data_IF_195058690449
#
_entry.id   IF_195058690449
#
_cell.length_a   1.000
_cell.length_b   1.000
_cell.length_c   1.000
_cell.angle_alpha   90.00
_cell.angle_beta   90.00
_cell.angle_gamma   90.00
#
_symmetry.space_group_name_H-M   'P 1'
#
loop_
_entity.id
_entity.type
_entity.pdbx_description
1 polymer ?
#
# COMPACT_ATOMS: atom_id res chain seq x y z
N UNK A 1 7.81 0.54 14.96
CA UNK A 1 6.77 0.51 14.71
C UNK A 1 6.54 0.65 13.25
N UNK A 2 6.68 0.56 12.40
CA UNK A 2 6.92 0.37 11.09
C UNK A 2 5.72 -1.25 10.34
N UNK A 3 5.98 -2.67 11.21
CA UNK A 3 5.17 -3.24 11.18
C UNK A 3 4.22 -3.52 11.90
N UNK A 4 4.10 -2.86 12.90
CA UNK A 4 2.31 -2.29 13.69
C UNK A 4 1.74 -1.75 12.44
N UNK A 5 2.22 -0.49 11.92
CA UNK A 5 1.17 -0.05 11.08
C UNK A 5 1.08 -1.19 9.47
N UNK A 6 1.74 -1.45 8.99
CA UNK A 6 1.38 -2.85 8.47
C UNK A 6 0.60 -3.43 8.83
N UNK A 7 0.19 -4.05 9.59
CA UNK A 7 -0.76 -4.90 10.27
C UNK A 7 -1.99 -4.14 10.56
N UNK A 8 -1.69 -2.96 11.05
CA UNK A 8 -3.35 -1.79 11.22
C UNK A 8 -4.02 -2.09 9.82
N UNK A 9 -2.94 -1.02 8.78
CA UNK A 9 -3.74 -0.65 7.64
C UNK A 9 -4.41 -1.93 6.93
N UNK A 10 -3.58 -2.87 6.57
CA UNK A 10 -3.94 -4.34 6.23
C UNK A 10 -5.22 -5.54 6.69
N UNK A 11 -5.33 -4.88 8.22
CA UNK A 11 -6.52 -5.34 9.14
C UNK A 11 -7.81 -4.91 8.73
N UNK A 12 -7.90 -3.78 7.92
CA UNK A 12 -9.05 -3.47 7.11
C UNK A 12 -9.71 -4.21 6.09
N UNK A 13 -8.51 -5.02 5.43
CA UNK A 13 -8.79 -6.22 4.53
C UNK A 13 -9.04 -7.64 4.98
N UNK A 14 -9.72 -8.48 4.19
CA UNK A 14 -9.98 -9.52 4.31
C UNK A 14 -9.75 -10.17 2.99
N UNK A 15 -9.39 -11.95 2.81
CA UNK A 15 -9.11 -12.30 1.88
C UNK A 15 -7.98 -11.79 0.82
N UNK A 16 -8.83 -11.95 -0.65
CA UNK A 16 -7.56 -11.64 -1.48
C UNK A 16 -7.36 -9.79 -1.58
N UNK A 17 -8.56 -8.63 -1.00
CA UNK A 17 -8.12 -7.77 -0.79
C UNK A 17 -7.35 -7.35 0.34
N UNK A 18 -6.90 -7.80 1.17
CA UNK A 18 -6.00 -7.98 2.35
C UNK A 18 -4.41 -8.35 1.94
N UNK A 19 -4.31 -9.24 0.88
CA UNK A 19 -2.86 -9.23 -0.13
C UNK A 19 -2.94 -8.15 -0.64
N UNK A 20 -3.63 -7.72 -2.15
CA UNK A 20 -3.67 -6.57 -2.42
C UNK A 20 -3.17 -5.22 -1.89
N UNK A 21 -3.69 -5.14 -0.77
CA UNK A 21 -3.48 -4.10 0.35
C UNK A 21 -2.05 -4.33 0.64
N UNK A 22 -1.70 -5.51 1.28
CA UNK A 22 -0.12 -6.10 1.30
C UNK A 22 0.78 -5.70 0.13
N UNK A 23 0.61 -6.20 -1.04
CA UNK A 23 1.20 -5.59 -1.89
C UNK A 23 1.38 -4.17 -2.27
N UNK A 24 0.39 -3.04 -2.11
CA UNK A 24 0.77 -1.77 -1.94
C UNK A 24 1.84 -1.36 -1.20
N UNK A 25 1.83 -1.71 -0.07
CA UNK A 25 3.06 -1.45 1.11
C UNK A 25 4.31 -2.19 0.94
N UNK A 26 4.18 -2.85 -0.54
CA UNK A 26 6.26 -3.03 -0.56
C UNK A 26 6.51 -1.92 -1.10
N UNK A 27 7.94 -2.43 -0.83
CA UNK A 27 9.17 -0.80 -1.46
C UNK A 27 9.04 -1.10 -2.92
N UNK A 28 9.61 0.59 -3.17
CA UNK A 28 9.03 0.92 -4.27
C UNK A 28 10.41 0.98 -5.02
N UNK A 29 11.12 0.91 -5.54
CA UNK A 29 12.79 0.87 -5.99
C UNK A 29 12.89 1.66 -7.02
N UNK A 30 11.90 1.81 -7.85
CA UNK A 30 11.05 2.58 -9.13
C UNK A 30 10.85 4.18 -8.84
N UNK A 31 10.55 4.12 -8.05
CA UNK A 31 9.78 5.37 -7.55
C UNK A 31 8.49 5.99 -7.92
N UNK A 32 7.79 5.07 -8.65
CA UNK A 32 6.92 5.04 -9.02
C UNK A 32 5.67 5.88 -7.75
N UNK A 33 4.22 6.26 -8.46
CA UNK A 33 3.21 6.91 -7.55
C UNK A 33 2.61 5.36 -7.65
N UNK A 34 1.87 5.68 -6.15
CA UNK A 34 0.50 5.01 -5.99
C UNK A 34 0.05 4.24 -7.12
N UNK A 35 -0.31 5.84 -8.04
CA UNK A 35 -1.54 6.03 -8.72
C UNK A 35 -0.81 5.15 -10.02
N UNK A 36 0.53 5.53 -10.19
CA UNK A 36 1.01 4.73 -11.29
C UNK A 36 1.25 3.35 -11.22
N UNK A 37 1.07 2.75 -9.87
CA UNK A 37 1.58 1.25 -9.42
C UNK A 37 0.14 0.58 -9.62
N UNK A 38 -0.81 1.30 -9.56
CA UNK A 38 -2.07 0.62 -9.56
C UNK A 38 -2.90 0.62 -10.60
N UNK A 39 -2.27 0.92 -11.62
CA UNK A 39 -2.76 1.08 -13.27
C UNK A 39 -2.50 -0.80 -13.65
N UNK A 40 -1.07 -1.28 -13.03
CA UNK A 40 -0.92 -1.88 -13.30
C UNK A 40 -1.58 -3.92 -12.71
N UNK A 41 -2.64 -3.32 -11.77
CA UNK A 41 -3.28 -4.19 -11.30
C UNK A 41 -4.57 -4.62 -12.20
N UNK A 42 -4.20 -5.72 -12.47
CA UNK A 42 -5.61 -7.09 -13.45
C UNK A 42 -6.00 -7.58 -12.55
N UNK A 43 -6.42 -7.61 -11.43
CA UNK A 43 -6.77 -8.63 -10.27
C UNK A 43 -8.18 -7.47 -9.46
N UNK A 44 -8.78 -6.74 -11.04
CA UNK A 44 -10.42 -5.97 -10.27
C UNK A 44 -10.02 -5.05 -9.90
N UNK A 45 -11.06 -4.10 -9.90
CA UNK A 45 -10.92 -3.04 -9.23
C UNK A 45 -11.17 -2.81 -7.95
N UNK A 46 -12.11 -3.51 -6.88
CA UNK A 46 -11.21 -3.34 -5.87
C UNK A 46 -9.98 -4.25 -5.34
N UNK A 47 -9.12 -4.71 -5.78
CA UNK A 47 -7.82 -4.98 -5.29
C UNK A 47 -7.30 -3.70 -5.62
N UNK A 48 -7.49 -2.49 -6.69
CA UNK A 48 -6.72 -1.43 -7.24
C UNK A 48 -6.77 -0.57 -6.15
N UNK A 49 -8.09 -0.49 -5.29
CA UNK A 49 -8.21 0.51 -4.67
C UNK A 49 -7.75 0.03 -3.03
N UNK A 50 -7.87 -1.36 -3.03
CA UNK A 50 -7.05 -1.82 -1.45
C UNK A 50 -5.64 -1.67 -1.51
N UNK A 51 -5.22 -1.72 -2.39
CA UNK A 51 -3.85 -1.29 -2.72
C UNK A 51 -3.44 0.06 -2.97
N UNK A 52 -3.89 0.76 -3.37
CA UNK A 52 -3.98 2.00 -3.75
C UNK A 52 -4.11 2.88 -2.20
N UNK A 53 -4.83 2.52 -1.72
CA UNK A 53 -5.22 2.70 -0.02
C UNK A 53 -3.71 2.63 0.93
N UNK A 54 -3.73 1.33 0.43
CA UNK A 54 -2.60 0.69 1.77
C UNK A 54 -1.06 1.39 1.13
N UNK A 55 -0.95 1.90 -0.10
CA UNK A 55 0.31 2.04 -0.92
C UNK A 55 0.64 3.84 -0.20
N UNK A 56 -0.59 4.35 -0.13
CA UNK A 56 -0.89 5.91 0.41
C UNK A 56 -0.36 6.06 1.53
N UNK A 57 -0.59 5.44 2.63
CA UNK A 57 -0.58 5.07 3.78
C UNK A 57 0.81 4.71 4.30
N UNK A 58 1.55 3.77 3.47
CA UNK A 58 2.93 3.97 3.77
C UNK A 58 3.84 4.91 3.13
N UNK A 59 3.70 5.44 2.64
CA UNK A 59 4.53 6.58 1.59
C UNK A 59 4.28 7.86 3.10
N UNK A 60 2.65 8.16 3.37
CA UNK A 60 3.06 9.29 4.21
C UNK A 60 3.92 9.58 5.59
N UNK A 61 4.07 8.04 6.35
CA UNK A 61 4.96 7.57 7.37
C UNK A 61 6.25 7.71 6.78
N UNK A 62 6.76 7.34 5.12
CA UNK A 62 8.40 7.27 5.38
C UNK A 62 8.51 9.02 4.93
N UNK A 63 7.71 9.44 4.45
CA UNK A 63 8.33 10.87 4.67
C UNK A 63 8.07 11.56 6.03
N UNK A 64 7.18 11.28 7.11
CA UNK A 64 8.00 11.67 8.26
C UNK A 64 9.16 10.97 8.83
N UNK A 65 10.02 10.04 8.65
CA UNK A 65 10.95 9.15 9.46
C UNK A 65 12.14 10.24 8.75
N UNK A 66 12.14 11.01 7.25
CA UNK A 66 13.13 11.69 6.47
C UNK A 66 13.18 12.83 6.98
N UNK A 67 12.26 13.43 8.67
CA UNK A 67 12.25 14.90 8.56
C UNK A 67 13.07 14.98 10.16
N UNK A 68 13.27 13.76 10.92
CA UNK A 68 13.95 13.35 12.09
C UNK A 68 15.85 13.58 11.76
#
# INVERSE_FOLDING_TARGET
LFYMNIVFSAGKYTGELKQCCVDGMRDNKLGYTCERRATYIVDGEACAKAFMYCCNKIKDHKNTETEE
#
